data_IF_480603958076
#
_entry.id   IF_480603958076
#
_cell.length_a   1.000
_cell.length_b   1.000
_cell.length_c   1.000
_cell.angle_alpha   90.00
_cell.angle_beta   90.00
_cell.angle_gamma   90.00
#
_symmetry.space_group_name_H-M   'P 1'
#
loop_
_entity.id
_entity.type
_entity.pdbx_description
1 polymer ?
#
# COMPACT_ATOMS: atom_id res chain seq x y z
N UNK A 1 -5.93 11.28 9.52
CA UNK A 1 -6.11 9.92 10.76
C UNK A 1 -7.29 9.16 8.96
N UNK A 2 -7.01 8.05 8.76
CA UNK A 2 -7.61 7.08 7.59
C UNK A 2 -9.16 6.97 8.34
N UNK A 3 -10.47 8.15 7.75
CA UNK A 3 -11.80 8.21 8.17
C UNK A 3 -11.97 6.25 8.48
N UNK A 4 -13.33 6.19 9.23
CA UNK A 4 -13.54 4.99 9.63
C UNK A 4 -14.52 4.30 8.74
N UNK A 5 -15.16 5.10 7.60
CA UNK A 5 -15.62 5.02 6.75
C UNK A 5 -14.52 3.95 5.13
N UNK A 6 -13.21 4.39 5.17
CA UNK A 6 -12.19 3.75 4.52
C UNK A 6 -11.92 2.65 5.27
N UNK A 7 -11.32 2.58 6.95
CA UNK A 7 -11.23 1.38 7.33
C UNK A 7 -12.10 0.05 6.89
N UNK A 8 -13.63 0.39 7.50
CA UNK A 8 -14.98 -0.49 6.91
C UNK A 8 -14.49 -0.58 5.84
N UNK A 9 -14.56 -0.21 4.61
CA UNK A 9 -13.78 -0.20 3.30
C UNK A 9 -12.74 -1.13 2.73
N UNK A 10 -11.67 -0.88 3.67
CA UNK A 10 -10.72 -2.39 3.98
C UNK A 10 -10.58 -3.25 4.01
N UNK A 11 -11.70 -3.72 5.20
CA UNK A 11 -12.34 -5.13 5.28
C UNK A 11 -13.03 -5.41 4.39
N UNK A 12 -14.43 -4.63 4.05
CA UNK A 12 -14.75 -4.92 2.58
C UNK A 12 -14.36 -5.34 1.37
N UNK A 13 -12.66 -4.70 1.13
CA UNK A 13 -11.96 -5.23 0.00
C UNK A 13 -11.87 -6.43 -0.73
N UNK A 14 -11.94 -6.14 -2.30
CA UNK A 14 -11.47 -7.16 -2.91
C UNK A 14 -10.27 -6.98 -2.23
N UNK A 15 -9.42 -8.73 -2.58
CA UNK A 15 -7.85 -8.96 -2.06
C UNK A 15 -7.31 -8.25 -2.56
N UNK A 16 -6.91 -8.16 -3.63
CA UNK A 16 -5.89 -7.27 -4.77
C UNK A 16 -5.88 -5.88 -4.45
N UNK A 17 -4.99 -5.05 -4.32
CA UNK A 17 -5.03 -3.78 -4.43
C UNK A 17 -4.03 -3.13 -5.95
N UNK A 18 -3.85 -2.23 -6.22
CA UNK A 18 -2.71 -1.45 -7.24
C UNK A 18 -2.10 -0.97 -6.74
N UNK A 19 -0.90 -0.94 -6.11
CA UNK A 19 0.00 0.06 -5.90
C UNK A 19 0.73 0.61 -7.00
N UNK A 20 0.65 1.78 -6.98
CA UNK A 20 1.82 2.44 -8.02
C UNK A 20 2.56 3.36 -7.30
N UNK A 21 3.38 3.54 -8.07
CA UNK A 21 5.59 3.86 -7.44
C UNK A 21 5.65 4.94 -9.27
N UNK A 22 6.75 5.80 -8.69
CA UNK A 22 7.42 6.70 -9.69
C UNK A 22 8.62 6.57 -9.83
N UNK A 23 9.56 6.21 -11.17
CA UNK A 23 10.70 6.30 -11.17
C UNK A 23 11.30 8.12 -11.05
N UNK A 24 12.20 7.81 -10.95
CA UNK A 24 12.86 9.09 -10.57
C UNK A 24 12.90 10.04 -12.44
N UNK A 25 12.74 9.67 -13.17
CA UNK A 25 12.14 10.06 -14.94
C UNK A 25 10.78 10.35 -14.49
N UNK A 26 9.79 10.05 -13.65
CA UNK A 26 8.69 10.75 -13.80
C UNK A 26 7.82 9.64 -14.47
N UNK A 27 8.43 8.47 -14.59
CA UNK A 27 7.60 7.05 -15.38
C UNK A 27 7.34 6.38 -14.37
N UNK A 28 5.17 6.10 -14.63
CA UNK A 28 4.30 5.59 -13.44
C UNK A 28 4.66 3.95 -13.92
N UNK A 29 4.74 3.41 -12.92
CA UNK A 29 4.59 1.81 -12.35
C UNK A 29 3.69 1.42 -11.54
N UNK A 30 2.55 0.76 -11.77
CA UNK A 30 2.17 0.04 -11.10
C UNK A 30 2.00 -2.06 -10.91
N UNK A 31 1.68 -2.27 -10.28
CA UNK A 31 1.45 -3.77 -9.63
C UNK A 31 0.38 -3.93 -9.22
N UNK A 32 0.22 -5.11 -9.65
CA UNK A 32 -0.86 -5.78 -8.47
C UNK A 32 -0.25 -6.89 -7.33
N UNK A 33 -1.00 -6.00 -6.09
CA UNK A 33 -0.48 -6.75 -4.78
C UNK A 33 -1.52 -7.70 -4.17
N UNK A 34 -1.39 -8.80 -3.30
CA UNK A 34 -2.68 -9.45 -2.83
C UNK A 34 -1.96 -9.45 -1.22
N UNK A 35 -1.06 -8.74 -0.52
CA UNK A 35 -0.30 -9.12 0.36
C UNK A 35 -0.50 -7.51 0.81
N UNK A 36 -1.49 -7.08 1.30
CA UNK A 36 -1.23 -5.53 2.22
C UNK A 36 -2.48 -5.05 3.32
N UNK A 37 -2.07 -4.52 3.99
CA UNK A 37 -2.99 -3.82 5.28
C UNK A 37 -2.54 -3.18 5.68
N UNK A 38 -3.88 -2.64 6.50
CA UNK A 38 -3.43 -1.62 7.28
C UNK A 38 -2.80 -1.88 9.27
N UNK A 39 -1.25 -1.12 8.64
CA UNK A 39 -1.31 -1.18 10.71
C UNK A 39 -1.40 -0.40 11.12
N UNK A 40 -2.21 1.22 11.46
CA UNK A 40 -2.60 1.56 11.95
C UNK A 40 -3.61 2.69 11.32
N UNK A 41 -3.93 3.80 12.01
CA UNK A 41 -4.63 4.63 11.41
C UNK A 41 -4.15 5.45 10.51
N UNK A 42 -2.99 5.90 9.73
CA UNK A 42 -2.21 6.39 9.25
C UNK A 42 -1.45 5.61 8.20
N UNK A 43 -1.71 4.55 8.48
CA UNK A 43 -0.13 3.31 7.33
C UNK A 43 -0.78 2.24 7.04
N UNK A 44 -0.43 1.88 5.40
CA UNK A 44 -0.57 1.18 5.05
C UNK A 44 0.54 0.26 4.42
N UNK A 45 0.58 -1.53 4.40
CA UNK A 45 1.84 -1.75 5.01
C UNK A 45 1.80 -2.88 3.47
N UNK A 46 2.18 -2.81 2.75
CA UNK A 46 2.22 -4.19 1.50
C UNK A 46 3.76 -4.77 1.49
N UNK A 47 3.49 -6.09 1.31
CA UNK A 47 4.68 -6.98 1.38
C UNK A 47 5.46 -6.90 0.15
N UNK A 48 6.98 -6.61 0.49
CA UNK A 48 7.47 -7.35 -0.88
C UNK A 48 8.16 -8.71 -1.27
N UNK A 49 6.94 -9.61 -1.79
CA UNK A 49 7.51 -10.91 -2.68
C UNK A 49 8.61 -10.42 -3.41
N UNK A 50 8.65 -9.71 -4.44
CA UNK A 50 8.98 -9.89 -5.92
C UNK A 50 9.26 -8.29 -6.52
N UNK A 51 9.02 -7.38 -5.60
CA UNK A 51 9.37 -5.75 -6.12
C UNK A 51 10.77 -6.01 -6.60
N UNK A 52 10.33 -5.75 -8.05
CA UNK A 52 11.81 -5.27 -8.65
C UNK A 52 11.59 -3.91 -9.09
N UNK A 53 11.28 -3.30 -10.27
CA UNK A 53 11.04 -1.90 -10.04
C UNK A 53 10.46 -0.81 -9.63
N UNK A 54 9.08 -1.35 -8.77
CA UNK A 54 9.16 -0.99 -7.75
C UNK A 54 10.18 -0.46 -6.34
N UNK A 55 10.72 -1.63 -6.17
CA UNK A 55 11.63 -1.51 -5.22
C UNK A 55 13.20 -0.21 -5.61
N UNK A 56 12.99 -0.62 -6.89
CA UNK A 56 14.16 0.67 -7.27
C UNK A 56 13.54 1.65 -7.21
N UNK A 57 11.97 2.49 -7.66
CA UNK A 57 11.49 3.50 -7.49
C UNK A 57 11.43 3.95 -5.83
N UNK A 58 11.01 2.96 -4.69
CA UNK A 58 11.53 3.62 -3.30
C UNK A 58 12.55 3.79 -3.01
N UNK A 59 13.95 2.65 -3.39
CA UNK A 59 14.69 3.29 -2.91
C UNK A 59 15.19 5.09 -3.11
N UNK A 60 15.04 5.36 -4.33
CA UNK A 60 15.00 6.40 -4.95
C UNK A 60 14.54 8.00 -4.42
N UNK A 61 13.31 7.23 -3.60
CA UNK A 61 12.41 8.66 -2.70
C UNK A 61 11.37 8.70 -3.40
N UNK A 62 10.49 7.54 -4.39
CA UNK A 62 9.11 7.79 -4.60
C UNK A 62 8.08 8.23 -3.87
N UNK A 63 6.99 9.04 -4.37
CA UNK A 63 5.68 8.56 -3.59
C UNK A 63 4.84 7.59 -4.39
N UNK A 64 3.92 6.95 -3.15
CA UNK A 64 2.92 5.66 -3.63
C UNK A 64 1.70 6.07 -3.58
N UNK A 65 1.11 5.15 -4.22
CA UNK A 65 -1.05 4.92 -4.40
C UNK A 65 -0.93 3.76 -3.94
N UNK A 66 -1.80 3.61 -3.24
CA UNK A 66 -2.57 2.92 -2.85
C UNK A 66 -4.51 2.72 -3.73
N UNK A 67 -4.65 2.03 -4.93
CA UNK A 67 -6.30 1.85 -5.01
C UNK A 67 -6.54 0.50 -4.89
N UNK A 68 -7.88 0.87 -4.41
CA UNK A 68 -8.52 -0.79 -3.96
C UNK A 68 -10.03 -0.58 -3.80
N UNK A 69 -10.43 -1.74 -4.23
CA UNK A 69 -12.40 -1.72 -4.74
C UNK A 69 -12.40 -2.82 -3.35
N UNK A 70 -14.09 -1.86 -3.61
CA UNK A 70 -14.57 -3.08 -2.51
C UNK A 70 -15.13 -4.03 -3.21
N UNK A 71 -15.77 -5.35 -2.49
CA UNK A 71 -16.64 -6.05 -3.32
C UNK A 71 -18.17 -5.47 -4.39
N UNK A 72 -18.33 -4.69 -3.69
CA UNK A 72 -19.75 -4.05 -4.30
C UNK A 72 -18.93 -2.71 -5.40
N UNK A 73 -17.61 -3.32 -5.41
CA UNK A 73 -16.87 -1.77 -6.45
C UNK A 73 -17.09 -0.46 -6.54
N UNK A 74 -17.31 0.06 -4.92
CA UNK A 74 -16.93 1.45 -4.68
C UNK A 74 -15.38 1.33 -4.55
N UNK A 75 -14.78 2.24 -5.05
CA UNK A 75 -12.98 2.77 -5.06
C UNK A 75 -12.56 3.54 -3.56
N UNK A 76 -11.39 3.44 -3.35
CA UNK A 76 -10.79 4.11 -2.47
C UNK A 76 -9.53 4.07 -3.44
N UNK A 77 -8.67 5.32 -2.98
CA UNK A 77 -7.18 5.63 -3.21
C UNK A 77 -6.02 6.27 -2.07
N UNK A 78 -5.85 5.84 -1.21
CA UNK A 78 -4.41 6.41 -0.50
C UNK A 78 -3.21 6.62 -1.41
N UNK A 79 -2.78 7.97 -0.75
CA UNK A 79 -1.66 8.54 -1.21
C UNK A 79 -0.60 8.90 0.02
N UNK A 80 0.66 9.15 -0.45
CA UNK A 80 1.61 9.12 0.72
C UNK A 80 3.12 9.30 0.55
N UNK A 81 4.36 9.55 1.14
CA UNK A 81 4.86 8.70 1.31
C UNK A 81 5.28 7.40 1.93
N UNK A 82 6.68 7.06 1.34
CA UNK A 82 6.86 5.66 1.75
C UNK A 82 7.95 5.84 2.37
N UNK A 83 8.47 4.39 3.51
CA UNK A 83 9.28 3.84 3.39
C UNK A 83 9.49 2.01 3.88
N UNK A 84 11.00 1.69 3.36
CA UNK A 84 10.95 0.73 3.35
C UNK A 84 11.64 -0.29 4.36
N UNK A 85 10.63 -1.47 5.04
CA UNK A 85 11.45 -1.96 6.25
C UNK A 85 11.83 -3.38 5.87
N UNK A 86 13.22 -3.76 6.56
CA UNK A 86 13.65 -5.01 6.60
C UNK A 86 13.75 -5.79 8.01
N UNK A 87 13.01 -4.83 9.06
CA UNK A 87 13.11 -5.58 10.14
C UNK A 87 12.06 -4.58 10.71
N UNK A 88 12.06 -4.82 12.25
CA UNK A 88 11.38 -3.78 12.74
C UNK A 88 9.56 -3.86 12.79
N UNK A 89 8.81 -3.18 13.29
CA UNK A 89 7.27 -3.61 13.64
C UNK A 89 6.08 -3.30 12.39
N UNK A 90 7.29 -2.71 11.35
CA UNK A 90 6.23 -2.68 9.84
C UNK A 90 6.57 -4.63 9.08
N UNK A 91 7.83 -4.17 9.42
CA UNK A 91 8.51 -6.00 8.74
C UNK A 91 7.63 -7.11 9.80
N UNK A 92 7.56 -6.78 10.69
CA UNK A 92 6.90 -7.70 11.86
C UNK A 92 5.26 -8.14 11.57
N UNK A 93 4.96 -6.82 11.04
CA UNK A 93 3.35 -6.77 10.84
C UNK A 93 3.00 -7.28 9.59
N UNK A 94 3.82 -7.05 8.57
CA UNK A 94 3.98 -7.81 7.47
C UNK A 94 4.25 -9.03 7.56
N UNK A 95 5.06 -9.62 8.15
CA UNK A 95 5.16 -11.22 7.89
C UNK A 95 3.98 -11.66 8.97
N UNK A 96 3.26 -11.14 9.78
CA UNK A 96 1.94 -11.90 10.22
C UNK A 96 0.93 -12.10 9.54
N UNK A 97 1.06 -11.12 8.46
CA UNK A 97 -0.05 -11.52 7.79
C UNK A 97 -0.13 -12.27 6.33
N UNK A 98 1.20 -11.99 6.02
CA UNK A 98 2.37 -12.30 4.80
C UNK A 98 2.19 -13.91 4.49
N UNK A 99 1.33 -14.62 3.57
CA UNK A 99 1.50 -16.09 3.82
C UNK A 99 3.18 -16.62 3.52
N UNK A 100 3.21 -17.49 4.49
CA UNK A 100 4.52 -18.11 4.94
C UNK A 100 5.67 -18.73 3.43
N UNK A 101 5.14 -19.37 2.33
CA UNK A 101 5.31 -19.58 1.38
C UNK A 101 5.79 -18.22 0.29
N UNK A 102 5.86 -17.62 0.48
CA UNK A 102 5.85 -15.79 -0.29
C UNK A 102 7.11 -15.33 0.69
N UNK A 103 8.15 -14.97 -0.09
CA UNK A 103 10.05 -14.76 0.39
C UNK A 103 9.75 -13.74 1.70
N UNK A 104 8.48 -12.53 1.32
CA UNK A 104 8.84 -11.12 2.37
C UNK A 104 9.97 -10.56 2.69
N UNK A 105 10.82 -10.40 1.66
CA UNK A 105 11.63 -9.78 1.69
C UNK A 105 11.93 -8.16 2.56
N UNK A 106 11.03 -7.54 2.79
CA UNK A 106 10.49 -6.53 3.23
C UNK A 106 8.96 -6.26 3.45
N UNK A 107 8.76 -4.69 4.18
CA UNK A 107 7.25 -4.08 3.93
C UNK A 107 7.58 -2.49 3.57
N UNK A 108 6.73 -2.49 2.67
CA UNK A 108 6.68 -1.39 1.75
C UNK A 108 5.81 -0.45 2.85
N UNK A 109 5.90 0.57 3.85
CA UNK A 109 4.99 1.31 4.86
C UNK A 109 3.86 2.54 3.28
N UNK A 110 3.23 2.49 3.66
CA UNK A 110 3.03 4.17 3.10
C UNK A 110 2.48 4.72 3.89
N UNK A 111 2.34 5.98 4.28
CA UNK A 111 2.64 7.00 5.29
C UNK A 111 0.62 7.78 4.58
N UNK A 112 -0.24 7.37 4.69
CA UNK A 112 -1.24 8.19 4.26
C UNK A 112 -1.24 9.69 4.44
N UNK A 113 -1.11 10.36 3.62
CA UNK A 113 -1.37 11.87 3.46
C UNK A 113 -2.37 12.20 2.94
N UNK A 114 -2.77 11.91 1.60
CA UNK A 114 -4.51 11.95 1.12
C UNK A 114 -4.88 10.51 1.05
N UNK A 115 -6.15 10.43 1.15
CA UNK A 115 -7.23 9.73 0.96
C UNK A 115 -8.60 10.11 -0.16
N UNK A 116 -9.04 9.20 -0.90
CA UNK A 116 -10.23 9.41 -1.67
C UNK A 116 -10.98 8.73 -1.80
N UNK A 117 -12.55 8.73 -2.40
CA UNK A 117 -13.12 8.17 -2.85
C UNK A 117 -13.85 8.77 -4.43
N UNK A 118 -13.59 8.03 -5.67
CA UNK A 118 -13.86 8.35 -6.64
C UNK A 118 -12.98 10.25 -6.81
N UNK A 119 -13.80 11.26 -6.73
CA UNK A 119 -13.24 12.51 -7.09
C UNK A 119 -13.25 13.15 -5.69
N UNK A 120 -13.89 12.52 -4.60
CA UNK A 120 -13.83 13.18 -3.27
C UNK A 120 -12.82 12.97 -2.55
N UNK A 121 -12.58 13.92 -2.03
CA UNK A 121 -11.13 13.81 -0.75
C UNK A 121 -11.61 13.58 0.41
N UNK A 122 -10.88 12.73 1.21
CA UNK A 122 -11.30 12.18 2.59
C UNK A 122 -10.46 12.78 3.77
N UNK A 123 -9.41 12.79 3.37
CA UNK A 123 -7.99 13.21 3.89
C UNK A 123 -7.16 14.34 3.00
#
# INVERSE_FOLDING_TARGET
MIPKEILHAWQEREKAVVLTTVSSEGMPNSIWATCADIYDEKTVVVADNYFNKTKQNIQNGTLASVLFLTKQRKSYQFKGTVSYHTEGPYFDFMKAFNPAQLPGHGALAIHVQEAYSGADKLI
#
